data_IF_116133190613
#
_entry.id   IF_116133190613
#
_cell.length_a   1.000
_cell.length_b   1.000
_cell.length_c   1.000
_cell.angle_alpha   90.00
_cell.angle_beta   90.00
_cell.angle_gamma   90.00
#
_symmetry.space_group_name_H-M   'P 1'
#
loop_
_entity.id
_entity.type
_entity.pdbx_description
1 polymer ?
#
# COMPACT_ATOMS: atom_id res chain seq x y z
N UNK A 1 2.39 -11.57 -10.55
CA UNK A 1 2.46 -12.61 -9.73
C UNK A 1 1.27 -12.36 -9.12
N UNK A 2 -0.44 -13.08 -9.19
CA UNK A 2 -1.35 -12.59 -8.35
C UNK A 2 -1.91 -13.13 -7.23
N UNK A 3 -2.29 -12.26 -6.37
CA UNK A 3 -2.29 -12.81 -4.93
C UNK A 3 -3.67 -13.18 -4.92
N UNK A 4 -3.91 -14.30 -4.64
CA UNK A 4 -6.15 -14.51 -4.15
C UNK A 4 -6.29 -14.14 -2.83
N UNK A 5 -7.28 -13.40 -3.20
CA UNK A 5 -7.87 -13.32 -1.83
C UNK A 5 -8.45 -14.38 -0.85
N UNK A 6 -8.14 -15.39 -0.94
CA UNK A 6 -7.75 -16.35 -0.57
C UNK A 6 -7.12 -17.09 0.19
N UNK A 7 -5.60 -16.39 -0.44
CA UNK A 7 -4.42 -16.80 0.05
C UNK A 7 -4.39 -15.28 1.60
N UNK A 8 -4.53 -14.31 0.75
CA UNK A 8 -4.90 -13.16 2.19
C UNK A 8 -5.64 -14.15 3.15
N UNK A 9 -6.80 -14.18 3.23
CA UNK A 9 -7.37 -14.82 4.54
C UNK A 9 -7.28 -16.13 5.04
N UNK A 10 -6.81 -16.78 4.40
CA UNK A 10 -5.38 -18.11 5.17
C UNK A 10 -4.65 -17.49 5.66
N UNK A 11 -3.90 -15.92 5.12
CA UNK A 11 -3.07 -15.83 6.18
C UNK A 11 -3.46 -14.58 7.46
N UNK A 12 -4.58 -14.51 7.80
CA UNK A 12 -5.62 -13.55 8.56
C UNK A 12 -5.80 -12.33 8.08
N UNK A 13 -5.36 -11.89 6.68
CA UNK A 13 -6.08 -10.63 6.58
C UNK A 13 -7.82 -10.78 6.31
N UNK A 14 -8.04 -9.29 6.33
CA UNK A 14 -9.08 -9.36 5.95
C UNK A 14 -9.16 -7.84 4.93
N UNK A 15 -9.92 -7.60 4.18
CA UNK A 15 -10.54 -6.17 3.35
C UNK A 15 -11.03 -4.61 4.75
N UNK A 16 -10.61 -4.38 4.72
CA UNK A 16 -10.56 -2.96 5.92
C UNK A 16 -11.06 -1.93 4.88
N UNK A 17 -10.62 -1.69 4.04
CA UNK A 17 -11.16 -0.64 2.63
C UNK A 17 -11.20 -0.84 1.58
N UNK A 18 -11.58 0.40 0.86
CA UNK A 18 -11.14 0.39 -0.60
C UNK A 18 -10.64 2.12 -1.05
N UNK A 19 -9.71 2.01 -1.80
CA UNK A 19 -9.47 3.62 -2.53
C UNK A 19 -10.26 3.55 -3.71
N UNK A 20 -10.92 4.46 -3.95
CA UNK A 20 -11.28 4.71 -5.42
C UNK A 20 -11.29 6.01 -6.12
N UNK A 21 -10.98 5.90 -7.47
CA UNK A 21 -10.32 7.53 -8.19
C UNK A 21 -11.86 7.80 -8.36
N UNK A 22 -11.77 9.15 -7.44
CA UNK A 22 -12.89 10.46 -7.42
C UNK A 22 -13.08 11.17 -8.77
N UNK A 23 -11.55 11.07 -9.33
CA UNK A 23 -11.37 12.51 -10.51
C UNK A 23 -9.68 12.05 -10.70
N UNK A 24 -9.77 12.55 -11.78
CA UNK A 24 -7.93 12.32 -12.51
C UNK A 24 -6.98 12.04 -11.81
N UNK A 25 -7.18 12.99 -10.61
CA UNK A 25 -6.05 13.54 -9.31
C UNK A 25 -6.43 13.65 -8.17
N UNK A 26 -7.62 12.97 -8.07
CA UNK A 26 -8.50 12.83 -6.32
C UNK A 26 -8.83 11.18 -6.43
N UNK A 27 -8.88 11.00 -4.79
CA UNK A 27 -9.10 9.74 -4.45
C UNK A 27 -10.04 9.93 -3.27
N UNK A 28 -10.55 9.16 -2.65
CA UNK A 28 -11.15 8.65 -2.14
C UNK A 28 -10.81 7.66 -1.51
N UNK A 29 -10.82 7.57 -0.10
CA UNK A 29 -9.94 6.44 0.90
C UNK A 29 -11.87 6.05 1.66
N UNK A 30 -11.54 4.69 1.43
CA UNK A 30 -13.07 4.51 2.08
C UNK A 30 -12.67 3.07 3.21
N UNK A 31 -12.79 3.56 4.65
CA UNK A 31 -12.27 2.05 5.40
C UNK A 31 -13.66 2.40 6.63
N UNK A 32 -13.85 0.49 6.84
CA UNK A 32 -15.19 0.47 6.80
C UNK A 32 -14.66 0.75 8.42
N UNK A 33 -15.58 1.47 8.88
CA UNK A 33 -15.66 1.99 10.42
C UNK A 33 -15.62 1.12 11.16
N UNK A 34 -16.24 0.01 11.24
CA UNK A 34 -16.25 -1.32 12.38
C UNK A 34 -14.97 -1.70 12.11
N UNK A 35 -14.24 -1.78 11.14
CA UNK A 35 -12.99 -2.63 11.22
C UNK A 35 -11.87 -1.78 10.83
N UNK A 36 -11.82 -0.32 11.46
CA UNK A 36 -10.57 0.59 11.57
C UNK A 36 -9.75 -0.37 12.66
N UNK A 37 -8.97 -0.74 12.55
CA UNK A 37 -7.89 -1.40 13.39
C UNK A 37 -6.48 -0.77 13.80
N UNK A 38 -5.79 -1.12 14.93
CA UNK A 38 -4.93 -0.27 15.68
C UNK A 38 -4.13 -1.17 16.55
N UNK A 39 -2.67 0.04 17.20
CA UNK A 39 -1.60 -1.03 17.45
C UNK A 39 -0.69 -1.89 16.40
N UNK A 40 -0.39 -3.17 16.56
CA UNK A 40 1.09 -3.59 15.42
C UNK A 40 0.09 -3.71 13.94
N UNK A 41 -0.18 -3.34 13.14
CA UNK A 41 -1.16 -3.61 11.90
C UNK A 41 0.30 -3.70 10.83
N UNK A 42 -0.26 -4.85 10.25
CA UNK A 42 0.43 -5.04 8.61
C UNK A 42 -1.03 -4.74 7.74
N UNK A 43 -0.71 -4.37 6.36
CA UNK A 43 -1.47 -4.05 5.73
C UNK A 43 -0.94 -4.43 3.66
N UNK A 44 -1.57 -5.05 3.18
CA UNK A 44 -1.59 -5.14 1.63
C UNK A 44 -2.65 -4.63 1.19
N UNK A 45 -1.99 -3.75 -0.03
CA UNK A 45 -2.52 -3.21 -1.25
C UNK A 45 -2.83 -3.99 -2.20
N UNK A 46 -4.18 -4.21 -3.40
CA UNK A 46 -4.05 -5.34 -3.96
C UNK A 46 -4.82 -4.72 -5.15
N UNK A 47 -4.60 -4.72 -6.01
CA UNK A 47 -5.29 -4.14 -7.64
C UNK A 47 -5.61 -4.89 -8.49
N UNK A 48 -7.10 -5.43 -9.11
CA UNK A 48 -7.22 -6.63 -9.73
C UNK A 48 -6.42 -7.75 -9.81
N UNK A 49 -6.27 -8.08 -8.14
CA UNK A 49 -5.81 -9.45 -7.49
C UNK A 49 -4.36 -9.41 -7.71
N UNK A 50 -3.44 -8.63 -8.18
CA UNK A 50 -1.74 -8.24 -7.98
C UNK A 50 -1.52 -7.16 -6.71
N UNK A 51 -1.06 -8.14 -6.20
CA UNK A 51 0.04 -6.99 -4.97
C UNK A 51 0.92 -5.82 -5.27
N UNK A 52 0.18 -4.80 -4.66
CA UNK A 52 0.75 -3.34 -5.19
C UNK A 52 1.88 -3.46 -4.11
N UNK A 53 1.63 -3.86 -2.74
CA UNK A 53 2.55 -3.25 -1.56
C UNK A 53 2.04 -3.94 -0.20
N UNK A 54 3.20 -4.40 0.75
CA UNK A 54 2.74 -4.36 1.76
C UNK A 54 3.37 -3.06 2.92
N UNK A 55 3.29 -2.98 3.74
CA UNK A 55 3.46 -2.31 4.98
C UNK A 55 3.23 -2.57 6.09
N UNK A 56 3.67 -1.44 7.23
CA UNK A 56 3.27 -1.76 8.78
C UNK A 56 2.62 -0.42 9.49
N UNK A 57 2.19 -0.09 10.22
CA UNK A 57 1.78 0.77 11.41
C UNK A 57 1.22 0.63 12.88
N UNK A 58 1.74 1.80 13.56
CA UNK A 58 1.18 1.53 14.95
C UNK A 58 0.21 2.44 15.05
N UNK A 59 -0.03 3.31 13.87
CA UNK A 59 -0.89 4.51 14.15
C UNK A 59 -2.44 3.73 13.21
N UNK A 60 -3.62 3.77 13.70
CA UNK A 60 -4.68 3.46 13.44
C UNK A 60 -5.10 3.63 11.83
N UNK A 61 -5.40 2.25 11.43
CA UNK A 61 -4.97 2.37 9.60
C UNK A 61 -6.11 2.92 9.05
N UNK A 62 -6.97 3.38 9.57
CA UNK A 62 -7.58 4.67 8.60
C UNK A 62 -6.62 6.36 8.43
N UNK A 63 -6.19 6.57 9.47
CA UNK A 63 -5.09 7.64 9.80
C UNK A 63 -3.90 7.20 8.53
N UNK A 64 -3.56 5.87 8.67
CA UNK A 64 -2.17 5.50 8.26
C UNK A 64 -2.52 5.63 6.52
N UNK A 65 -3.02 4.96 6.15
CA UNK A 65 -4.04 4.96 4.80
C UNK A 65 -4.28 6.81 3.84
N UNK A 66 -5.54 7.31 5.02
CA UNK A 66 -4.98 8.72 4.35
C UNK A 66 -4.34 9.16 4.08
N UNK A 67 -2.93 9.07 4.95
CA UNK A 67 -1.92 9.93 5.44
C UNK A 67 -1.65 9.51 3.61
N UNK A 68 -1.31 8.07 3.74
CA UNK A 68 -0.68 7.31 2.23
C UNK A 68 -1.35 8.18 1.10
N UNK A 69 -2.74 8.18 0.98
CA UNK A 69 -3.21 8.57 -0.55
C UNK A 69 -3.27 9.80 -0.68
N UNK A 70 -3.42 10.89 0.46
CA UNK A 70 -3.41 12.56 0.54
C UNK A 70 -1.69 12.62 0.29
N UNK A 71 -0.95 11.76 0.20
CA UNK A 71 0.64 12.04 -0.15
C UNK A 71 0.78 11.70 -1.88
N UNK A 72 -0.06 11.25 -1.73
CA UNK A 72 -0.29 10.64 -3.87
C UNK A 72 -0.99 11.95 -4.23
N UNK A 73 -2.18 11.75 -4.07
CA UNK A 73 -2.66 13.11 -4.48
C UNK A 73 -2.31 14.38 -4.27
N UNK A 74 -1.01 14.55 -3.61
CA UNK A 74 -0.17 16.09 -3.40
C UNK A 74 1.13 15.58 -4.90
N UNK A 75 1.26 14.04 -5.03
CA UNK A 75 1.86 13.80 -6.34
C UNK A 75 1.65 13.70 -7.55
N UNK A 76 0.46 13.69 -7.49
CA UNK A 76 -0.46 13.96 -8.74
C UNK A 76 -0.71 15.11 -9.01
N UNK A 77 -1.25 16.01 -8.00
CA UNK A 77 -2.00 17.42 -8.24
C UNK A 77 -0.85 18.56 -8.66
N UNK A 78 -1.41 19.82 -8.48
CA UNK A 78 -0.31 20.99 -8.07
C UNK A 78 0.91 21.08 -6.98
N UNK A 79 1.00 20.45 -6.36
CA UNK A 79 2.15 19.89 -5.61
C UNK A 79 3.20 19.28 -6.39
N UNK A 80 3.09 18.24 -7.24
CA UNK A 80 3.81 17.45 -7.89
C UNK A 80 5.15 18.08 -8.08
N UNK A 81 5.69 19.05 -8.54
CA UNK A 81 7.33 19.49 -8.87
C UNK A 81 7.98 20.05 -7.62
N UNK A 82 7.05 19.70 -6.64
CA UNK A 82 8.00 20.10 -5.28
C UNK A 82 8.37 18.73 -4.78
N UNK A 83 10.27 19.04 -4.35
CA UNK A 83 11.03 17.91 -3.94
C UNK A 83 10.94 17.43 -3.07
N UNK A 84 10.10 17.52 -1.92
CA UNK A 84 9.16 16.11 -1.07
C UNK A 84 8.88 15.01 -1.82
N UNK A 85 7.69 15.54 -3.21
CA UNK A 85 6.87 14.73 -3.64
C UNK A 85 7.66 14.08 -4.94
N UNK A 86 8.74 14.22 -5.84
CA UNK A 86 9.59 13.73 -6.54
C UNK A 86 10.20 12.72 -6.41
N UNK A 87 10.37 12.10 -5.52
CA UNK A 87 11.02 10.85 -5.42
C UNK A 87 10.13 9.86 -4.32
N UNK A 88 9.17 8.80 -4.72
CA UNK A 88 8.82 7.15 -4.41
C UNK A 88 8.34 6.71 -5.01
N UNK A 89 8.60 5.37 -5.79
CA UNK A 89 7.87 4.61 -6.69
C UNK A 89 7.09 4.14 -6.70
N UNK A 90 6.53 3.48 -5.46
CA UNK A 90 5.31 3.15 -5.07
C UNK A 90 3.97 4.10 -5.80
N UNK A 91 4.34 5.76 -5.82
CA UNK A 91 3.34 6.68 -6.20
C UNK A 91 3.26 6.55 -7.09
N UNK A 92 4.46 6.71 -8.41
CA UNK A 92 4.26 6.22 -9.65
C UNK A 92 3.62 5.06 -10.37
N UNK A 93 3.65 3.90 -9.49
CA UNK A 93 2.71 2.82 -9.84
C UNK A 93 1.40 2.79 -9.51
N UNK A 94 1.09 3.79 -8.39
CA UNK A 94 0.07 4.13 -7.81
C UNK A 94 -0.82 5.11 -8.78
N UNK A 95 -0.24 6.02 -9.60
CA UNK A 95 -0.68 7.21 -10.15
C UNK A 95 -1.00 5.86 -11.25
N UNK A 96 -0.35 5.16 -11.82
CA UNK A 96 -0.59 4.71 -13.11
C UNK A 96 -2.25 3.70 -13.26
N UNK A 97 -2.38 3.11 -11.62
CA UNK A 97 -3.23 2.60 -11.19
C UNK A 97 -4.76 3.00 -11.41
N UNK A 98 -4.38 4.45 -10.14
CA UNK A 98 -5.81 5.71 -10.30
C UNK A 98 -5.97 6.08 -11.87
N UNK A 99 -4.79 6.34 -12.83
CA UNK A 99 -5.48 6.67 -13.82
C UNK A 99 -5.80 5.65 -15.24
N UNK A 100 -5.60 4.20 -14.69
CA UNK A 100 -6.29 2.83 -15.17
C UNK A 100 -8.09 2.94 -14.32
N UNK A 101 -8.42 4.28 -13.54
CA UNK A 101 -9.72 3.98 -12.77
C UNK A 101 -10.10 2.91 -12.15
N UNK A 102 -8.83 2.10 -11.47
CA UNK A 102 -9.23 1.13 -11.16
C UNK A 102 -8.96 1.05 -9.68
N UNK A 103 -9.94 0.44 -8.53
CA UNK A 103 -9.65 0.19 -7.37
C UNK A 103 -8.55 -0.25 -6.77
N UNK A 104 -8.68 0.06 -5.32
CA UNK A 104 -7.05 -0.65 -4.60
C UNK A 104 -7.97 -1.00 -3.38
N UNK A 105 -7.83 -2.66 -3.28
CA UNK A 105 -8.29 -2.95 -2.05
C UNK A 105 -7.17 -3.04 -0.88
N UNK A 106 -7.56 -2.70 0.12
CA UNK A 106 -7.18 -2.26 1.58
C UNK A 106 -7.18 -3.47 2.39
N UNK A 107 -6.36 -4.39 2.61
CA UNK A 107 -6.21 -5.50 3.48
C UNK A 107 -5.09 -5.07 4.66
N UNK A 108 -6.01 -5.41 6.12
CA UNK A 108 -5.09 -5.64 7.63
C UNK A 108 -5.36 -6.72 8.00
N UNK A 109 -3.91 -6.84 8.71
CA UNK A 109 -4.15 -7.81 10.18
C UNK A 109 -3.31 -7.40 11.27
N UNK A 110 -3.66 -7.43 12.70
CA UNK A 110 -2.88 -7.05 14.13
C UNK A 110 -2.14 -8.20 14.38
N UNK A 111 -1.21 -7.67 14.87
CA UNK A 111 -0.53 -8.54 15.39
C UNK A 111 -0.26 -8.33 17.02
N UNK A 112 0.27 -8.88 18.02
CA UNK A 112 0.25 -9.17 19.41
C UNK A 112 1.45 -8.66 19.74
N UNK A 113 2.04 -8.39 18.96
CA UNK A 113 3.81 -7.74 19.08
C UNK A 113 4.22 -6.84 17.72
N UNK A 114 4.80 -5.76 18.36
CA UNK A 114 6.02 -5.34 17.44
C UNK A 114 6.76 -6.44 16.74
N UNK A 115 7.68 -7.29 17.27
CA UNK A 115 8.40 -8.52 16.54
C UNK A 115 7.90 -9.23 15.44
N UNK A 116 6.42 -9.62 16.02
CA UNK A 116 6.06 -10.25 14.71
C UNK A 116 5.38 -9.42 13.98
N UNK A 117 4.62 -8.15 13.71
CA UNK A 117 4.47 -7.29 12.80
C UNK A 117 5.79 -7.07 11.93
N UNK A 118 6.47 -7.12 12.77
CA UNK A 118 8.15 -6.55 11.60
C UNK A 118 8.53 -7.91 10.54
N UNK A 119 8.24 -9.23 11.72
CA UNK A 119 8.65 -10.39 10.84
C UNK A 119 7.76 -10.54 9.98
N UNK A 120 6.17 -10.52 9.71
CA UNK A 120 5.29 -10.94 8.97
C UNK A 120 5.38 -9.68 7.79
N UNK A 121 5.73 -8.12 8.29
CA UNK A 121 6.20 -7.27 6.91
C UNK A 121 7.23 -7.72 6.15
N UNK A 122 8.77 -8.28 6.93
CA UNK A 122 9.57 -8.42 6.14
C UNK A 122 9.13 -9.95 5.26
N UNK A 123 8.66 -11.10 5.84
CA UNK A 123 8.12 -12.18 4.96
C UNK A 123 7.31 -11.58 3.75
N UNK A 124 6.48 -10.64 3.76
CA UNK A 124 5.59 -10.13 2.61
C UNK A 124 6.58 -9.77 1.42
N UNK A 125 7.45 -8.79 2.19
CA UNK A 125 8.67 -7.77 1.26
C UNK A 125 9.39 -8.30 0.97
N UNK A 126 9.50 -9.75 1.15
CA UNK A 126 10.56 -10.94 0.80
C UNK A 126 9.91 -11.42 -0.71
N UNK A 127 8.72 -12.00 0.72
CA UNK A 127 7.98 -12.98 -0.83
C UNK A 127 7.93 -12.46 -2.30
N UNK A 128 6.94 -10.84 -1.97
CA UNK A 128 7.09 -10.33 -3.17
C UNK A 128 8.06 -9.38 -3.54
N UNK A 129 9.53 -9.81 -3.60
CA UNK A 129 10.47 -8.93 -3.69
C UNK A 129 10.68 -8.77 -5.19
N UNK A 130 10.92 -7.51 -5.81
CA UNK A 130 10.62 -8.13 -7.47
C UNK A 130 9.00 -8.07 -8.13
N UNK A 131 7.98 -8.08 -7.25
CA UNK A 131 7.09 -8.40 -7.81
C UNK A 131 6.41 -7.19 -7.47
N UNK A 132 6.38 -6.20 -6.67
CA UNK A 132 5.87 -4.86 -6.51
C UNK A 132 6.37 -4.21 -7.18
N UNK A 133 5.09 -3.77 -8.53
CA UNK A 133 5.31 -2.57 -9.22
C UNK A 133 6.46 -1.54 -8.77
N UNK A 134 7.43 -1.81 -9.79
CA UNK A 134 9.02 -2.04 -9.67
C UNK A 134 9.39 -1.42 -8.48
N UNK A 135 10.54 -2.21 -7.73
CA UNK A 135 11.39 -1.38 -6.62
C UNK A 135 12.14 -0.45 -7.23
N UNK A 136 11.63 0.42 -6.55
CA UNK A 136 12.57 1.84 -6.47
C UNK A 136 14.28 0.94 -6.51
N UNK A 137 14.67 1.66 -7.92
CA UNK A 137 15.96 1.52 -8.18
C UNK A 137 17.09 0.67 -6.88
N UNK A 138 17.12 -0.90 -7.04
CA UNK A 138 18.30 -1.20 -6.74
C UNK A 138 19.32 -0.63 -7.81
N UNK A 139 19.98 0.33 -7.02
CA UNK A 139 21.26 1.22 -8.00
C UNK A 139 21.98 -0.55 -7.42
N UNK A 140 22.15 -1.67 -8.38
CA UNK A 140 22.99 -2.29 -8.27
C UNK A 140 24.61 -1.58 -8.21
N UNK A 141 25.14 -1.71 -6.83
CA UNK A 141 26.51 -2.14 -6.78
C UNK A 141 26.66 -2.51 -7.73
N UNK A 142 27.22 -2.11 -8.89
CA UNK A 142 28.39 -2.64 -9.67
C UNK A 142 29.66 -2.79 -9.00
N UNK A 143 29.68 -4.30 -8.39
CA UNK A 143 31.10 -4.73 -7.90
C UNK A 143 31.78 -4.37 -9.34
N UNK A 144 32.41 -3.53 -9.88
CA UNK A 144 34.25 -2.90 -9.89
C UNK A 144 35.06 -2.92 -9.14
#
# INVERSE_FOLDING_TARGET
MNISNKELHADGFERRGTVYPDAATTLRVEIHKDKDVHGFVVYVMVVNHEFMKAGKTETPFSRRMHGTFNSLKNKMGARAAHPRYQEKTFKEHAQATILAKQEIELWARNFPSFELMMAKEKELNDKYQGLWTKEGKHRARGRA
#
